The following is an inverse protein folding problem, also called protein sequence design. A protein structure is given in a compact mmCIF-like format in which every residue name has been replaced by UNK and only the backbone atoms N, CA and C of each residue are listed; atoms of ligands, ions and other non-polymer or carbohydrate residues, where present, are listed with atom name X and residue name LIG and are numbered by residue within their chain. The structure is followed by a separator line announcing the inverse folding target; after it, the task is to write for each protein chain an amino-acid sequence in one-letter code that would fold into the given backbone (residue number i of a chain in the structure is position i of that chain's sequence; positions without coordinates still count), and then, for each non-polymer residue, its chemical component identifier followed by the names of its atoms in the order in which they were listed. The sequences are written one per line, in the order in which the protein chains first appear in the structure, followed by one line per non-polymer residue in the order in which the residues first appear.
data_IF_517716121392
#
_entry.id   IF_517716121392
#
_cell.length_a   1.000
_cell.length_b   1.000
_cell.length_c   1.000
_cell.angle_alpha   90.00
_cell.angle_beta   90.00
_cell.angle_gamma   90.00
#
_symmetry.space_group_name_H-M   'P 1'
#
loop_
_entity.id
_entity.type
_entity.pdbx_description
1 polymer ?
#
# COMPACT_ATOMS: atom_id res chain seq x y z
N UNK A 1 13.11 -15.93 5.15
CA UNK A 1 13.10 -14.46 5.84
C UNK A 1 13.39 -14.32 7.15
N UNK A 2 14.45 -14.34 7.77
CA UNK A 2 15.13 -14.69 8.62
C UNK A 2 15.70 -12.96 9.66
N UNK A 3 15.50 -12.14 8.85
CA UNK A 3 15.92 -10.76 9.43
C UNK A 3 15.84 -9.61 10.52
N UNK A 4 14.58 -10.19 11.06
CA UNK A 4 14.00 -9.86 12.31
C UNK A 4 14.21 -11.06 13.27
N UNK A 5 15.18 -12.16 13.47
CA UNK A 5 15.84 -12.93 14.06
C UNK A 5 16.80 -11.93 14.59
N UNK A 6 17.54 -11.51 13.79
CA UNK A 6 18.78 -10.85 13.58
C UNK A 6 18.68 -9.56 14.38
N UNK A 7 17.66 -8.56 14.12
CA UNK A 7 17.49 -7.69 14.40
C UNK A 7 16.60 -7.40 15.72
N UNK A 8 15.74 -8.23 16.35
CA UNK A 8 15.20 -8.49 17.74
C UNK A 8 16.06 -8.72 18.75
N UNK A 9 16.95 -7.98 19.28
CA UNK A 9 17.57 -7.31 20.29
C UNK A 9 17.94 -5.91 20.29
N UNK A 10 17.88 -5.51 21.18
CA UNK A 10 17.63 -4.32 22.31
C UNK A 10 18.57 -2.92 21.66
N UNK A 11 19.80 -3.33 21.50
CA UNK A 11 20.91 -2.08 20.46
C UNK A 11 20.42 -1.56 19.42
N UNK A 12 20.03 -2.73 18.49
CA UNK A 12 19.25 -2.88 16.83
C UNK A 12 18.21 -1.86 17.06
N UNK A 13 17.46 -2.40 17.91
CA UNK A 13 15.71 -1.71 18.08
C UNK A 13 16.36 -0.37 17.95
N UNK A 14 17.04 -0.04 19.02
CA UNK A 14 17.09 1.74 19.84
C UNK A 14 18.22 2.53 18.78
N UNK A 15 18.90 1.91 17.73
CA UNK A 15 19.89 2.03 16.55
C UNK A 15 19.02 2.62 15.17
N UNK A 16 17.85 1.90 15.12
CA UNK A 16 17.15 2.43 14.09
C UNK A 16 16.95 3.49 14.13
N UNK A 17 17.37 4.36 12.53
CA UNK A 17 17.26 5.49 12.31
C UNK A 17 15.56 6.36 12.07
N UNK A 18 14.68 6.12 13.19
CA UNK A 18 13.47 6.72 13.16
C UNK A 18 13.41 8.41 13.18
N UNK A 19 12.46 8.19 12.04
CA UNK A 19 11.92 10.21 12.41
C UNK A 19 12.23 10.88 14.11
N UNK A 20 12.42 12.00 13.83
CA UNK A 20 12.62 12.65 15.51
C UNK A 20 11.30 12.79 15.50
N UNK A 21 10.06 12.87 15.17
CA UNK A 21 9.16 12.91 16.06
C UNK A 21 8.55 11.88 16.56
N UNK A 22 9.44 10.51 16.52
CA UNK A 22 9.07 9.04 16.86
C UNK A 22 10.00 9.10 18.03
N UNK A 23 11.43 9.84 17.74
CA UNK A 23 11.81 9.90 19.20
C UNK A 23 11.91 10.67 20.38
N UNK A 24 10.91 11.89 20.13
CA UNK A 24 10.52 12.61 20.98
C UNK A 24 9.23 12.05 21.88
N UNK A 25 8.56 10.95 20.87
CA UNK A 25 7.48 10.90 21.68
C UNK A 25 7.48 9.35 22.48
N UNK A 26 9.10 8.59 22.27
CA UNK A 26 9.42 7.08 22.43
C UNK A 26 9.75 7.53 24.03
N UNK A 27 9.04 7.62 24.89
CA UNK A 27 9.08 7.69 26.55
C UNK A 27 8.90 6.50 27.15
N UNK A 28 8.81 6.25 28.58
CA UNK A 28 8.42 4.89 29.37
C UNK A 28 6.75 4.89 28.83
N UNK A 29 6.08 5.91 28.32
CA UNK A 29 4.53 6.13 27.92
C UNK A 29 4.80 7.20 26.36
N UNK A 30 3.66 6.57 25.52
CA UNK A 30 3.89 7.75 24.46
C UNK A 30 3.28 9.01 24.00
N UNK A 31 4.23 9.96 24.51
CA UNK A 31 4.13 11.17 24.33
C UNK A 31 3.52 11.93 23.62
N UNK A 32 2.13 12.67 23.71
CA UNK A 32 1.63 13.34 22.33
C UNK A 32 2.13 14.76 22.53
N UNK A 33 2.61 15.02 21.65
CA UNK A 33 3.73 16.22 20.99
C UNK A 33 2.80 16.86 20.19
N UNK A 34 2.64 18.24 20.13
CA UNK A 34 1.94 19.67 19.37
C UNK A 34 3.04 19.91 18.46
N UNK A 35 2.63 19.07 16.68
CA UNK A 35 2.87 19.19 15.97
C UNK A 35 3.26 17.95 15.22
N UNK A 36 2.95 16.93 15.83
CA UNK A 36 3.73 15.66 16.07
C UNK A 36 2.11 14.26 15.67
N UNK A 37 0.99 15.57 15.44
CA UNK A 37 -0.19 14.56 15.30
C UNK A 37 -0.59 13.13 14.59
N UNK A 38 0.51 13.87 13.27
CA UNK A 38 0.47 13.05 12.01
C UNK A 38 1.13 11.36 12.02
N UNK A 39 1.90 11.53 13.01
CA UNK A 39 2.39 9.88 14.13
C UNK A 39 0.76 9.05 14.62
N UNK A 40 -0.24 9.71 14.64
CA UNK A 40 -1.47 9.41 14.97
C UNK A 40 -2.29 9.11 13.79
N UNK A 41 -2.13 9.34 12.59
CA UNK A 41 -2.65 9.88 11.69
C UNK A 41 -3.02 8.56 10.72
N UNK A 42 -4.13 7.78 10.34
CA UNK A 42 -4.18 6.72 9.72
C UNK A 42 -3.32 7.04 8.38
N UNK A 43 -3.03 6.23 8.00
CA UNK A 43 -2.12 5.82 6.97
C UNK A 43 -2.51 5.29 5.71
N UNK A 44 -3.63 4.19 5.53
CA UNK A 44 -4.47 3.92 5.16
C UNK A 44 -5.62 4.94 4.28
N UNK A 45 -5.99 5.56 5.40
CA UNK A 45 -6.98 6.46 5.21
C UNK A 45 -7.42 7.99 5.37
N UNK A 46 -6.18 8.20 4.02
CA UNK A 46 -5.59 9.86 4.06
C UNK A 46 -6.95 10.57 3.98
N UNK A 47 -7.15 11.45 4.72
CA UNK A 47 -8.58 12.67 4.53
C UNK A 47 -8.33 13.23 3.46
N UNK A 48 -9.41 13.42 2.54
CA UNK A 48 -8.85 13.76 0.85
C UNK A 48 -8.30 13.55 -0.24
N UNK A 49 -7.46 12.33 -0.14
CA UNK A 49 -6.51 11.27 -1.11
C UNK A 49 -7.87 10.77 -1.94
N UNK A 50 -8.43 10.27 -1.49
CA UNK A 50 -9.52 9.61 -2.54
C UNK A 50 -10.37 10.36 -3.33
N UNK A 51 -10.67 11.20 -3.11
CA UNK A 51 -11.33 12.47 -3.47
C UNK A 51 -10.31 13.19 -4.66
N UNK A 52 -9.01 13.59 -4.61
CA UNK A 52 -7.94 13.04 -5.65
C UNK A 52 -7.98 12.56 -6.68
N UNK A 53 -7.66 11.00 -6.11
CA UNK A 53 -7.37 10.31 -6.74
C UNK A 53 -8.81 9.72 -7.82
N UNK A 54 -9.77 10.21 -7.20
CA UNK A 54 -11.47 10.00 -7.83
C UNK A 54 -11.60 11.07 -9.28
N UNK A 55 -10.77 12.04 -8.45
CA UNK A 55 -11.26 13.65 -9.92
C UNK A 55 -10.37 13.60 -11.01
N UNK A 56 -9.50 13.42 -10.51
CA UNK A 56 -8.01 13.04 -11.61
C UNK A 56 -8.55 11.36 -12.22
N UNK A 57 -9.03 10.64 -12.01
CA UNK A 57 -9.22 9.38 -12.55
C UNK A 57 -10.35 9.44 -13.52
N UNK A 58 -11.62 9.62 -13.06
CA UNK A 58 -12.68 10.00 -13.73
C UNK A 58 -12.84 11.06 -14.76
N UNK A 59 -12.07 12.18 -14.63
CA UNK A 59 -11.86 13.15 -15.31
C UNK A 59 -11.52 13.02 -16.78
N UNK A 60 -10.45 12.39 -16.63
CA UNK A 60 -9.67 12.08 -18.02
C UNK A 60 -10.73 11.16 -19.05
N UNK A 61 -11.67 10.68 -18.55
CA UNK A 61 -12.49 9.23 -19.52
C UNK A 61 -13.43 10.73 -20.24
N UNK A 62 -13.48 11.83 -19.46
CA UNK A 62 -14.82 13.25 -19.98
C UNK A 62 -14.40 14.28 -20.40
N UNK A 63 -12.77 14.68 -20.29
CA UNK A 63 -12.20 15.94 -20.75
C UNK A 63 -11.37 15.74 -21.88
N UNK A 64 -11.76 15.31 -23.28
CA UNK A 64 -11.22 16.14 -23.95
C UNK A 64 -9.94 17.26 -24.35
N UNK A 65 -10.30 18.01 -23.52
CA UNK A 65 -9.45 19.42 -23.55
C UNK A 65 -8.27 20.13 -22.24
N UNK A 66 -8.21 19.18 -21.40
CA UNK A 66 -6.99 19.82 -20.80
C UNK A 66 -5.60 19.07 -20.06
N UNK A 67 -5.99 17.87 -20.62
CA UNK A 67 -4.65 17.00 -20.46
C UNK A 67 -4.16 16.32 -22.33
N UNK A 68 -3.77 16.63 -22.95
CA UNK A 68 -3.47 16.13 -24.51
C UNK A 68 -3.34 14.64 -24.02
N UNK A 69 -4.27 13.81 -24.84
CA UNK A 69 -4.39 12.53 -24.97
C UNK A 69 -3.34 11.95 -24.26
N UNK A 70 -3.59 10.59 -23.85
CA UNK A 70 -2.63 9.32 -23.49
C UNK A 70 -2.21 8.12 -24.93
N UNK A 71 -3.45 7.95 -25.78
CA UNK A 71 -3.22 7.68 -27.29
C UNK A 71 -2.77 8.10 -28.31
N UNK A 72 -2.83 9.27 -28.43
CA UNK A 72 -2.44 9.89 -29.66
C UNK A 72 -1.57 11.87 -29.96
N UNK A 73 -0.21 11.44 -29.50
CA UNK A 73 0.50 12.40 -29.50
C UNK A 73 1.10 12.39 -30.69
N UNK A 74 0.39 12.43 -31.97
CA UNK A 74 0.62 12.49 -33.39
C UNK A 74 1.26 14.67 -32.76
N UNK A 75 2.83 14.29 -33.12
CA UNK A 75 3.08 15.59 -33.45
C UNK A 75 2.09 16.68 -33.57
N UNK A 76 2.65 17.04 -32.39
CA UNK A 76 2.55 19.56 -32.53
C UNK A 76 3.76 19.32 -32.89
N UNK A 77 3.95 19.77 -33.97
CA UNK A 77 5.68 20.06 -34.51
C UNK A 77 5.94 21.09 -33.83
N UNK A 78 7.17 21.38 -33.14
CA UNK A 78 7.34 22.85 -32.56
C UNK A 78 7.06 24.14 -33.50
N UNK A 79 6.07 24.82 -33.10
CA UNK A 79 6.22 26.03 -34.13
C UNK A 79 7.53 26.35 -34.45
N UNK A 80 7.49 25.93 -36.02
CA UNK A 80 8.69 26.64 -36.62
C UNK A 80 8.82 27.82 -36.45
N UNK A 81 10.32 27.78 -35.49
CA UNK A 81 10.80 29.00 -35.14
C UNK A 81 12.58 28.67 -34.95
N UNK A 82 12.83 28.87 -35.73
CA UNK A 82 14.38 28.96 -36.24
C UNK A 82 15.46 27.84 -35.25
N UNK A 83 15.46 26.85 -35.94
CA UNK A 83 16.74 26.30 -36.05
C UNK A 83 18.20 26.10 -35.02
N UNK A 84 17.52 26.48 -33.40
CA UNK A 84 18.92 26.39 -32.26
C UNK A 84 18.76 25.24 -31.50
N UNK A 85 17.68 24.71 -30.99
CA UNK A 85 17.71 23.72 -30.13
C UNK A 85 17.71 22.34 -30.39
N UNK A 86 18.97 21.92 -30.16
CA UNK A 86 19.46 20.34 -30.67
C UNK A 86 18.85 19.24 -29.98
N UNK A 87 17.95 19.51 -28.95
CA UNK A 87 16.97 18.54 -28.45
C UNK A 87 15.45 18.34 -29.03
N UNK A 88 15.31 19.17 -30.02
CA UNK A 88 14.33 19.44 -30.52
C UNK A 88 14.76 18.12 -32.21
N UNK A 89 16.23 18.01 -32.27
CA UNK A 89 16.36 17.08 -33.31
C UNK A 89 15.94 15.60 -32.95
N UNK A 90 15.81 15.31 -31.45
CA UNK A 90 15.75 14.28 -31.31
C UNK A 90 14.54 13.63 -31.29
N UNK A 91 14.57 11.96 -31.89
CA UNK A 91 13.17 11.14 -31.39
C UNK A 91 12.83 11.52 -30.24
N UNK A 92 11.32 11.32 -29.81
CA UNK A 92 10.71 11.18 -28.54
C UNK A 92 11.00 10.72 -27.56
N UNK A 93 11.02 9.00 -27.40
CA UNK A 93 11.92 7.77 -26.94
C UNK A 93 13.32 8.51 -26.27
N UNK A 94 14.31 9.61 -26.92
CA UNK A 94 16.10 9.56 -26.19
C UNK A 94 15.14 10.79 -25.75
N UNK A 95 14.29 11.85 -25.74
CA UNK A 95 13.75 13.08 -24.85
C UNK A 95 13.59 12.43 -23.60
N UNK A 96 12.22 11.23 -23.79
CA UNK A 96 11.28 10.42 -22.28
C UNK A 96 12.59 10.08 -22.28
N UNK A 97 13.74 9.39 -22.36
CA UNK A 97 14.80 8.55 -21.21
C UNK A 97 15.63 9.79 -21.01
N UNK A 98 15.92 11.10 -21.02
CA UNK A 98 16.57 12.20 -20.97
C UNK A 98 16.06 12.74 -19.88
N UNK A 99 14.20 12.70 -19.72
CA UNK A 99 13.51 12.84 -18.58
C UNK A 99 13.47 11.87 -17.59
N UNK A 100 13.79 10.94 -17.88
CA UNK A 100 13.62 9.77 -16.54
C UNK A 100 14.51 9.82 -15.88
N UNK A 101 16.10 10.44 -16.45
CA UNK A 101 17.07 10.44 -15.56
C UNK A 101 17.20 11.35 -14.42
N UNK A 102 15.90 12.33 -15.30
CA UNK A 102 16.61 13.88 -14.54
C UNK A 102 15.69 14.28 -12.88
N UNK A 103 16.01 14.95 -12.23
CA UNK A 103 15.25 15.05 -10.95
C UNK A 103 13.97 16.30 -11.21
N UNK A 104 13.33 16.27 -10.36
CA UNK A 104 11.81 17.94 -10.75
C UNK A 104 12.50 18.78 -10.71
N UNK A 105 13.21 19.46 -10.14
CA UNK A 105 14.38 20.50 -10.80
C UNK A 105 14.97 20.96 -11.43
N UNK A 106 15.77 19.43 -12.25
CA UNK A 106 16.85 19.39 -13.24
C UNK A 106 14.90 19.68 -14.48
N UNK A 107 13.99 18.90 -14.38
CA UNK A 107 12.76 19.22 -15.63
C UNK A 107 12.30 20.29 -15.55
N UNK A 108 12.39 21.12 -14.35
CA UNK A 108 11.75 22.13 -14.70
C UNK A 108 13.10 23.25 -14.95
N UNK A 109 13.96 23.08 -14.91
CA UNK A 109 14.86 23.76 -15.66
C UNK A 109 15.16 23.68 -17.17
N UNK A 110 15.00 22.17 -17.72
CA UNK A 110 14.91 21.88 -18.90
C UNK A 110 14.23 22.53 -19.51
N UNK A 111 13.02 22.32 -18.95
CA UNK A 111 11.70 23.07 -19.75
C UNK A 111 12.23 24.59 -19.90
N UNK A 112 12.54 25.65 -19.07
CA UNK A 112 12.67 26.66 -19.21
C UNK A 112 13.65 26.66 -20.33
N UNK A 113 14.80 26.15 -20.29
CA UNK A 113 15.79 25.75 -21.19
C UNK A 113 15.69 25.68 -22.42
N UNK A 114 14.85 24.60 -22.71
CA UNK A 114 14.54 24.15 -24.49
C UNK A 114 13.21 24.17 -24.32
N UNK A 115 12.69 24.45 -25.26
CA UNK A 115 11.01 24.30 -25.89
C UNK A 115 10.46 22.65 -26.28
N UNK A 116 11.55 22.08 -26.68
CA UNK A 116 11.14 20.39 -27.07
C UNK A 116 10.71 20.03 -25.73
N UNK A 117 10.97 20.73 -24.21
CA UNK A 117 10.51 19.40 -23.70
C UNK A 117 9.24 20.10 -22.46
N UNK A 118 8.85 21.38 -22.88
CA UNK A 118 7.78 22.43 -22.57
C UNK A 118 6.89 21.28 -22.00
N UNK A 119 5.70 20.19 -23.30
CA UNK A 119 5.32 19.47 -22.41
C UNK A 119 5.63 18.08 -22.08
N UNK A 120 5.10 17.82 -21.15
CA UNK A 120 5.32 16.42 -20.48
C UNK A 120 4.63 15.33 -20.34
N UNK A 121 5.11 14.09 -20.99
CA UNK A 121 4.28 12.96 -20.84
C UNK A 121 3.62 12.54 -19.18
N UNK A 122 2.69 11.68 -19.62
CA UNK A 122 1.71 11.73 -18.52
C UNK A 122 2.62 10.32 -17.47
N UNK A 123 3.30 9.95 -18.40
CA UNK A 123 4.12 8.64 -18.11
C UNK A 123 5.53 9.09 -17.34
N UNK A 124 5.78 10.46 -17.64
CA UNK A 124 6.84 11.00 -16.74
C UNK A 124 6.19 11.76 -15.45
N UNK A 125 5.47 11.64 -15.38
CA UNK A 125 4.56 12.04 -13.83
C UNK A 125 4.39 10.82 -12.98
N UNK A 126 4.32 10.02 -13.52
CA UNK A 126 4.13 8.62 -13.29
C UNK A 126 5.25 8.01 -12.55
N UNK A 127 6.59 8.00 -13.34
CA UNK A 127 7.43 7.53 -13.16
C UNK A 127 8.25 8.59 -12.34
N UNK A 128 7.71 9.82 -12.31
CA UNK A 128 8.15 10.67 -10.67
C UNK A 128 7.47 10.49 -9.59
N UNK A 129 5.90 10.10 -9.38
CA UNK A 129 5.14 9.79 -8.22
C UNK A 129 6.14 8.37 -7.87
N UNK A 130 6.26 7.30 -8.70
CA UNK A 130 7.00 6.24 -8.14
C UNK A 130 8.18 6.55 -7.70
N UNK A 131 9.28 6.86 -7.88
CA UNK A 131 10.32 7.58 -7.62
C UNK A 131 10.44 8.51 -6.47
N UNK A 132 9.64 9.34 -6.19
CA UNK A 132 9.79 10.66 -5.40
C UNK A 132 8.72 10.34 -4.09
N UNK A 133 7.56 9.62 -4.76
CA UNK A 133 6.44 9.29 -3.64
C UNK A 133 5.85 8.07 -3.63
N UNK A 134 6.96 7.09 -3.60
CA UNK A 134 6.25 5.81 -3.75
C UNK A 134 5.62 5.39 -2.63
N UNK A 135 5.39 6.09 -1.46
CA UNK A 135 4.08 5.88 -0.43
C UNK A 135 3.01 6.42 -0.74
N UNK A 136 2.69 6.75 -1.84
CA UNK A 136 1.47 6.82 -2.60
C UNK A 136 1.23 5.41 -3.18
N UNK A 137 0.27 4.62 -2.13
CA UNK A 137 0.48 3.25 -2.22
C UNK A 137 -0.71 2.80 -3.84
N UNK A 138 -1.38 3.58 -3.97
CA UNK A 138 -2.53 3.40 -4.57
C UNK A 138 -2.16 3.44 -5.88
N UNK A 139 -0.86 4.24 -6.55
CA UNK A 139 -0.46 4.00 -7.58
C UNK A 139 0.22 2.44 -8.39
N UNK A 140 0.96 2.21 -7.41
CA UNK A 140 1.37 1.29 -7.58
C UNK A 140 1.18 -0.36 -7.20
N UNK A 141 0.76 -0.45 -5.96
CA UNK A 141 0.57 -1.78 -5.12
C UNK A 141 -0.72 -1.78 -5.25
N UNK A 142 -1.10 -3.32 -5.70
CA UNK A 142 -2.28 -4.16 -5.94
C UNK A 142 -2.80 -4.98 -4.52
N UNK A 143 -1.97 -4.76 -3.32
CA UNK A 143 -2.09 -5.87 -2.59
C UNK A 143 -3.34 -5.01 -1.50
N UNK A 144 -4.23 -5.39 -0.72
CA UNK A 144 -5.11 -5.09 -0.45
C UNK A 144 -4.79 -4.33 1.29
N UNK A 145 -5.51 -3.73 1.63
CA UNK A 145 -5.23 -2.96 2.94
C UNK A 145 -5.82 -4.53 3.82
N UNK A 146 -4.71 -4.17 5.18
CA UNK A 146 -5.21 -5.43 5.82
C UNK A 146 -6.14 -4.67 6.08
N UNK A 147 -6.79 -5.70 6.52
CA UNK A 147 -8.16 -5.83 8.15
C UNK A 147 -7.67 -4.42 9.64
N UNK A 148 -6.67 -5.11 9.55
CA UNK A 148 -6.04 -4.57 11.26
C UNK A 148 -6.25 -2.95 10.87
N UNK A 149 -5.50 -2.82 9.83
CA UNK A 149 -5.59 -0.65 9.38
C UNK A 149 -6.84 -0.17 9.39
N UNK A 150 -8.30 -1.33 9.51
CA UNK A 150 -9.59 -0.75 9.43
C UNK A 150 -10.30 -0.71 10.14
N UNK A 151 -9.80 -1.65 11.59
CA UNK A 151 -10.64 -2.31 12.61
C UNK A 151 -10.35 -1.70 13.96
N UNK A 152 -11.32 -0.64 14.10
CA UNK A 152 -11.26 -0.01 15.28
C UNK A 152 -11.49 -0.94 16.58
N UNK A 153 -10.77 -1.19 17.90
CA UNK A 153 -10.82 -1.86 19.09
C UNK A 153 -12.56 -2.15 19.54
N UNK A 154 -13.58 -1.51 19.32
CA UNK A 154 -14.59 -1.76 19.51
C UNK A 154 -15.36 -2.53 18.48
N UNK A 155 -15.24 -2.53 17.08
CA UNK A 155 -15.38 -3.42 16.18
C UNK A 155 -15.31 -5.06 16.30
N UNK A 156 -13.92 -5.14 16.46
CA UNK A 156 -13.51 -6.01 17.36
C UNK A 156 -13.72 -6.90 18.47
N UNK A 157 -13.98 -6.17 19.55
CA UNK A 157 -15.05 -6.58 21.02
C UNK A 157 -16.42 -6.97 20.59
N UNK A 158 -17.29 -6.40 19.80
CA UNK A 158 -18.52 -7.05 19.06
C UNK A 158 -18.51 -8.10 18.82
N UNK A 159 -17.77 -7.79 17.47
CA UNK A 159 -17.80 -9.42 16.88
C UNK A 159 -16.80 -10.13 17.49
N UNK A 160 -15.76 -10.44 18.39
CA UNK A 160 -15.74 -11.63 19.55
C UNK A 160 -16.51 -11.71 20.80
N UNK A 161 -17.51 -10.88 20.74
CA UNK A 161 -18.54 -11.11 21.47
C UNK A 161 -19.47 -11.89 21.28
N UNK A 162 -19.74 -11.71 19.77
CA UNK A 162 -20.95 -12.44 19.05
C UNK A 162 -20.43 -13.45 18.54
N UNK A 163 -19.39 -14.06 18.39
CA UNK A 163 -18.43 -15.21 18.58
C UNK A 163 -18.70 -16.04 19.56
N UNK A 164 -18.40 -15.61 20.85
CA UNK A 164 -18.29 -16.00 21.81
C UNK A 164 -20.04 -16.58 22.65
N UNK A 165 -20.86 -15.67 22.10
CA UNK A 165 -22.29 -16.10 22.11
C UNK A 165 -22.58 -17.10 21.65
N UNK A 166 -22.74 -16.78 19.91
CA UNK A 166 -22.81 -17.93 19.17
C UNK A 166 -22.53 -19.45 18.96
N UNK A 167 -21.00 -19.24 19.50
CA UNK A 167 -20.07 -20.46 19.70
C UNK A 167 -20.73 -21.41 21.64
N UNK A 168 -21.29 -20.35 22.35
CA UNK A 168 -21.69 -20.56 23.49
C UNK A 168 -23.06 -21.17 23.45
N UNK A 169 -24.26 -20.85 22.76
CA UNK A 169 -25.37 -21.45 22.08
C UNK A 169 -25.39 -22.73 21.50
N UNK A 170 -23.95 -23.19 21.01
CA UNK A 170 -23.92 -24.34 20.11
C UNK A 170 -23.30 -25.34 20.82
N UNK A 171 -22.64 -25.13 22.41
CA UNK A 171 -21.74 -25.96 22.68
C UNK A 171 -22.80 -26.71 23.75
N UNK A 172 -23.79 -25.28 23.86
CA UNK A 172 -25.23 -25.52 25.28
C UNK A 172 -26.02 -26.35 24.70
N UNK A 173 -26.35 -26.14 23.10
CA UNK A 173 -27.05 -27.29 22.64
C UNK A 173 -26.87 -28.83 22.52
N UNK A 174 -25.57 -28.83 22.08
CA UNK A 174 -24.98 -30.17 21.98
C UNK A 174 -24.80 -30.81 23.63
N UNK A 175 -24.23 -30.19 24.18
CA UNK A 175 -24.43 -30.90 25.90
C UNK A 175 -26.29 -31.30 26.04
N UNK A 176 -26.65 -30.62 26.00
CA UNK A 176 -28.42 -30.93 26.22
C UNK A 176 -28.69 -32.01 25.17
N UNK A 177 -28.09 -32.45 24.10
CA UNK A 177 -28.74 -33.32 23.12
C UNK A 177 -27.98 -34.84 23.89
N UNK A 178 -26.49 -34.87 24.11
CA UNK A 178 -25.80 -35.60 24.70
C UNK A 178 -26.30 -35.79 26.42
N UNK A 179 -26.66 -35.21 27.17
CA UNK A 179 -27.28 -35.74 27.98
C UNK A 179 -28.05 -37.04 28.32
N UNK A 180 -29.37 -37.11 27.66
CA UNK A 180 -29.54 -38.21 27.36
C UNK A 180 -28.49 -39.30 27.16
N UNK A 181 -28.42 -40.83 28.03
CA UNK A 181 -27.61 -41.61 27.89
C UNK A 181 -28.28 -43.03 27.47
N UNK A 182 -28.17 -42.94 26.04
CA UNK A 182 -28.44 -44.02 25.01
C UNK A 182 -27.72 -43.38 23.30
N UNK A 183 -27.17 -44.32 22.93
CA UNK A 183 -27.37 -44.35 20.98
C UNK A 183 -28.36 -43.09 20.44
N UNK A 184 -27.98 -42.24 19.75
CA UNK A 184 -28.66 -41.08 19.43
C UNK A 184 -29.80 -41.38 18.64
N UNK A 185 -30.61 -41.71 18.80
CA UNK A 185 -31.88 -41.68 17.87
C UNK A 185 -31.65 -41.08 16.10
N UNK A 186 -32.44 -41.34 15.40
CA UNK A 186 -32.48 -40.56 14.18
C UNK A 186 -32.61 -39.24 13.77
N UNK A 187 -33.66 -39.55 15.02
CA UNK A 187 -33.81 -37.53 15.10
C UNK A 187 -33.19 -36.72 15.70
N UNK A 188 -32.27 -37.11 16.46
CA UNK A 188 -30.86 -36.72 17.65
C UNK A 188 -29.32 -36.58 16.09
N UNK A 189 -29.55 -37.22 15.71
CA UNK A 189 -28.24 -36.89 14.70
C UNK A 189 -29.02 -35.97 13.72
N UNK A 190 -30.35 -36.26 12.89
CA UNK A 190 -30.70 -34.99 12.21
C UNK A 190 -30.38 -33.54 12.85
N UNK A 191 -30.70 -33.53 14.15
CA UNK A 191 -30.79 -32.09 14.87
C UNK A 191 -29.06 -31.79 14.99
N UNK A 192 -28.30 -32.46 15.25
CA UNK A 192 -26.97 -32.83 15.41
C UNK A 192 -26.43 -32.06 14.13
N UNK A 193 -26.62 -32.89 12.97
CA UNK A 193 -26.18 -32.25 11.44
C UNK A 193 -26.22 -30.95 11.32
N UNK A 194 -27.45 -30.37 11.71
CA UNK A 194 -28.10 -29.14 11.52
C UNK A 194 -27.41 -28.05 12.62
N UNK A 195 -27.46 -27.96 13.77
CA UNK A 195 -26.50 -27.80 14.47
C UNK A 195 -24.80 -27.59 13.76
N UNK A 196 -24.10 -28.47 13.68
CA UNK A 196 -23.22 -28.34 13.18
C UNK A 196 -23.10 -27.64 11.71
N UNK A 197 -24.21 -27.43 10.90
CA UNK A 197 -24.34 -26.83 9.65
C UNK A 197 -24.23 -25.38 10.12
N UNK A 198 -25.51 -25.05 11.63
CA UNK A 198 -25.22 -23.67 11.30
C UNK A 198 -23.73 -23.24 12.42
N UNK A 199 -22.77 -23.71 13.16
CA UNK A 199 -21.75 -23.59 13.45
C UNK A 199 -20.98 -23.33 12.53
N UNK A 200 -21.03 -24.09 11.33
CA UNK A 200 -20.17 -23.93 10.46
C UNK A 200 -20.16 -22.34 9.39
N UNK A 201 -21.92 -22.50 9.39
CA UNK A 201 -21.89 -21.24 8.80
C UNK A 201 -21.44 -19.92 9.66
N UNK A 202 -21.43 -20.00 10.98
CA UNK A 202 -20.74 -19.22 11.79
C UNK A 202 -19.58 -18.58 11.90
N UNK A 203 -18.45 -20.17 12.08
CA UNK A 203 -17.40 -20.19 11.25
C UNK A 203 -16.91 -19.20 10.45
N UNK A 204 -17.59 -19.40 9.13
CA UNK A 204 -17.53 -19.19 7.89
C UNK A 204 -17.74 -17.61 7.96
N UNK A 205 -18.81 -16.82 8.70
CA UNK A 205 -18.76 -15.24 8.92
C UNK A 205 -18.09 -14.65 9.66
N UNK A 206 -17.66 -15.23 10.79
CA UNK A 206 -16.48 -14.47 11.17
C UNK A 206 -15.16 -14.97 10.55
N UNK A 207 -14.59 -15.78 9.64
CA UNK A 207 -14.09 -15.38 8.67
C UNK A 207 -13.68 -14.70 7.73
N UNK A 208 -15.01 -14.94 7.20
CA UNK A 208 -15.46 -13.82 6.00
C UNK A 208 -15.00 -12.23 6.14
N UNK A 209 -15.38 -11.93 7.76
CA UNK A 209 -15.01 -10.55 8.56
C UNK A 209 -13.51 -10.22 8.42
N UNK A 210 -13.07 -11.53 8.73
CA UNK A 210 -11.40 -11.73 8.20
C UNK A 210 -10.66 -10.61 6.96
N UNK A 211 -11.83 -10.71 6.02
CA UNK A 211 -11.00 -10.46 4.61
C UNK A 211 -10.44 -8.83 4.45
N UNK A 212 -9.49 -8.82 3.35
CA UNK A 212 -8.70 -7.80 3.20
C UNK A 212 -9.29 -7.10 2.48
N UNK A 213 -9.64 -5.83 2.27
CA UNK A 213 -10.34 -4.82 1.44
C UNK A 213 -9.19 -4.11 0.16
N UNK A 214 -10.00 -4.41 -0.66
CA UNK A 214 -9.57 -4.15 -2.31
C UNK A 214 -8.71 -2.30 -2.22
N UNK A 215 -7.50 -1.79 -2.55
CA UNK A 215 -7.21 -0.65 -2.74
C UNK A 215 -7.39 -0.96 -3.97
N UNK A 216 -8.03 0.67 -4.78
CA UNK A 216 -8.02 1.01 -5.80
C UNK A 216 -6.86 1.04 -7.09
N UNK A 217 -5.83 0.18 -7.70
CA UNK A 217 -5.29 0.43 -8.32
C UNK A 217 -5.55 1.29 -9.73
N UNK A 218 -5.01 2.71 -9.56
CA UNK A 218 -5.21 3.21 -10.97
C UNK A 218 -5.32 3.06 -12.04
N UNK A 219 -5.96 3.22 -12.86
CA UNK A 219 -5.67 2.48 -14.54
C UNK A 219 -4.66 3.90 -14.47
N UNK A 220 -3.45 2.87 -15.77
CA UNK A 220 -2.34 3.72 -16.50
C UNK A 220 -2.60 5.03 -16.91
N UNK A 221 -3.71 4.50 -18.20
CA UNK A 221 -4.27 5.31 -19.20
C UNK A 221 -5.34 6.38 -19.01
N UNK A 222 -5.90 5.89 -18.06
CA UNK A 222 -7.04 6.73 -17.50
C UNK A 222 -6.71 7.93 -16.63
N UNK A 223 -5.53 8.13 -15.83
CA UNK A 223 -5.10 9.06 -14.51
C UNK A 223 -4.23 9.98 -14.83
N UNK A 224 -4.55 11.17 -14.72
CA UNK A 224 -3.87 12.34 -15.30
C UNK A 224 -2.55 12.47 -13.84
N UNK A 225 -1.78 11.78 -14.06
CA UNK A 225 -0.74 11.43 -13.22
C UNK A 225 0.03 13.13 -13.08
N UNK A 226 0.00 13.80 -14.20
CA UNK A 226 0.29 15.20 -13.78
C UNK A 226 -0.25 16.08 -12.34
N UNK A 227 -1.80 15.70 -12.34
CA UNK A 227 -2.42 16.71 -11.44
C UNK A 227 -2.28 15.59 -10.10
N UNK A 228 -2.36 14.27 -10.01
CA UNK A 228 -2.11 13.73 -8.75
C UNK A 228 -0.58 14.10 -8.17
N UNK A 229 0.68 14.10 -9.07
CA UNK A 229 1.89 14.54 -8.57
C UNK A 229 1.83 16.06 -8.10
N UNK A 230 0.99 17.20 -9.10
CA UNK A 230 1.36 18.47 -8.00
C UNK A 230 0.29 18.59 -6.94
N UNK A 231 -0.83 17.68 -6.77
CA UNK A 231 -1.89 17.71 -5.41
C UNK A 231 -1.23 16.93 -4.43
N UNK A 232 -0.17 16.39 -4.86
CA UNK A 232 0.67 15.56 -3.69
C UNK A 232 1.94 16.24 -3.29
N UNK A 233 2.35 16.99 -3.83
CA UNK A 233 2.97 18.07 -3.68
C UNK A 233 2.59 19.31 -2.89
N UNK A 234 1.34 19.94 -3.15
CA UNK A 234 0.82 21.22 -2.39
C UNK A 234 0.29 20.42 -0.83
N UNK A 235 -0.13 19.08 -1.07
CA UNK A 235 -0.65 18.78 0.74
C UNK A 235 0.24 18.20 1.21
N UNK A 236 1.35 18.00 0.93
CA UNK A 236 2.54 17.20 1.60
C UNK A 236 2.88 17.42 3.04
N UNK A 237 2.59 18.78 2.97
CA UNK A 237 2.98 18.90 4.41
C UNK A 237 2.21 19.36 5.47
N UNK A 238 0.68 19.52 5.10
CA UNK A 238 -0.39 19.81 5.41
C UNK A 238 -1.12 18.82 5.76
N UNK A 239 -1.40 17.99 4.70
CA UNK A 239 -2.28 16.13 5.12
C UNK A 239 -1.12 15.48 6.24
N UNK A 240 -1.66 15.30 7.59
CA UNK A 240 -0.95 14.44 8.27
C UNK A 240 -0.52 12.72 7.95
N UNK A 241 -1.85 12.30 7.37
CA UNK A 241 -2.04 11.25 6.24
C UNK A 241 -0.93 10.79 5.54
N UNK A 242 -0.39 11.98 4.88
CA UNK A 242 0.86 11.87 3.81
C UNK A 242 2.12 11.69 4.57
N UNK A 243 2.07 13.00 5.32
CA UNK A 243 3.76 12.79 6.64
C UNK A 243 3.55 11.85 7.10
N UNK A 244 2.49 10.97 7.63
CA UNK A 244 2.89 9.62 7.93
C UNK A 244 3.22 8.47 7.17
N UNK A 245 2.35 8.33 6.11
CA UNK A 245 2.57 7.98 5.10
C UNK A 245 4.10 7.41 4.78
N UNK A 246 5.12 8.88 4.61
CA UNK A 246 5.80 9.00 4.08
C UNK A 246 7.24 8.53 5.26
N UNK A 247 7.12 8.60 6.51
CA UNK A 247 7.95 8.66 7.81
C UNK A 247 7.64 6.75 7.79
N UNK A 248 6.49 6.31 7.52
CA UNK A 248 6.34 4.83 7.51
C UNK A 248 7.01 4.08 5.90
N UNK A 249 7.44 5.13 5.24
CA UNK A 249 7.98 4.47 4.43
C UNK A 249 9.22 4.59 4.40
N UNK A 250 9.94 5.60 4.84
CA UNK A 250 11.46 5.87 4.92
C UNK A 250 12.19 4.49 5.90
N UNK A 251 11.06 4.24 6.81
CA UNK A 251 11.56 2.98 8.09
C UNK A 251 11.02 1.65 7.26
N UNK A 252 10.50 1.78 5.67
CA UNK A 252 10.38 0.12 5.08
C UNK A 252 11.76 -0.20 4.35
N UNK A 253 11.93 1.31 3.58
CA UNK A 253 13.42 1.38 3.27
C UNK A 253 14.51 1.04 4.03
N UNK A 254 14.67 1.61 5.31
CA UNK A 254 15.95 0.95 5.93
C UNK A 254 16.06 -0.45 5.96
N UNK A 255 14.44 -0.83 6.92
CA UNK A 255 14.24 -2.65 6.98
C UNK A 255 14.81 -2.82 5.69
N UNK A 256 14.10 -2.76 4.86
CA UNK A 256 15.12 -3.25 2.76
C UNK A 256 16.68 -3.32 2.84
N UNK A 257 16.90 -1.92 3.39
CA UNK A 257 18.24 -2.04 3.29
C UNK A 257 19.47 -2.25 4.32
N UNK A 258 19.12 -2.60 5.43
CA UNK A 258 19.44 -3.64 6.60
C UNK A 258 19.28 -4.96 6.03
N UNK A 259 18.19 -5.66 5.63
CA UNK A 259 18.01 -7.01 4.77
C UNK A 259 19.19 -7.05 3.89
N UNK A 260 19.32 -6.09 2.76
CA UNK A 260 20.08 -6.53 2.25
C UNK A 260 21.95 -6.37 2.17
N UNK A 261 21.69 -5.73 3.23
CA UNK A 261 23.32 -5.70 4.13
C UNK A 261 23.52 -7.01 4.71
N UNK A 262 22.63 -7.72 5.17
CA UNK A 262 22.61 -8.67 6.27
C UNK A 262 22.78 -10.25 5.08
N UNK A 263 21.89 -9.96 3.77
CA UNK A 263 22.71 -10.52 2.85
C UNK A 263 23.87 -10.62 1.54
N UNK A 264 24.35 -9.64 1.98
CA UNK A 264 25.72 -9.24 1.40
C UNK A 264 26.83 -9.86 2.35
N UNK A 265 26.20 -9.86 3.62
CA UNK A 265 27.36 -9.95 4.82
C UNK A 265 27.36 -11.90 5.14
N UNK A 266 26.20 -12.41 3.97
CA UNK A 266 25.81 -13.77 4.35
C UNK A 266 25.16 -14.72 5.47
N UNK A 267 24.63 -13.76 5.92
CA UNK A 267 23.60 -13.64 7.87
C UNK A 267 22.35 -14.26 6.65
N UNK A 268 21.77 -13.67 5.62
CA UNK A 268 20.21 -14.62 5.58
C UNK A 268 20.34 -14.82 4.23
N UNK A 269 20.00 -15.92 3.78
CA UNK A 269 20.27 -16.36 1.75
C UNK A 269 19.15 -16.04 1.41
N UNK A 270 19.54 -15.30 0.20
CA UNK A 270 18.35 -14.75 -0.77
C UNK A 270 17.57 -15.74 -1.18
N UNK A 271 16.32 -15.10 -0.96
CA UNK A 271 15.10 -16.17 -1.19
C UNK A 271 14.83 -16.98 -2.50
N UNK A 272 15.49 -17.06 -3.59
CA UNK A 272 15.67 -17.62 -3.94
C UNK A 272 16.85 -19.06 -4.40
N UNK A 273 17.15 -19.02 -3.44
CA UNK A 273 18.10 -20.13 -2.94
C UNK A 273 17.48 -21.34 -2.25
N UNK A 274 16.45 -20.85 -2.15
CA UNK A 274 15.42 -21.87 -1.24
C UNK A 274 15.26 -22.61 -2.12
N UNK A 275 15.62 -23.46 -2.69
CA UNK A 275 14.83 -24.79 -3.63
C UNK A 275 15.58 -25.94 -3.34
N UNK A 276 14.56 -26.88 -2.48
CA UNK A 276 14.38 -28.45 -2.61
C UNK A 276 15.42 -28.84 -1.86
N UNK A 277 15.26 -29.50 -0.81
CA UNK A 277 15.65 -30.41 -0.09
C UNK A 277 15.22 -31.67 -0.63
N UNK A 278 15.93 -32.67 -1.28
CA UNK A 278 15.35 -33.77 -1.92
C UNK A 278 14.29 -34.56 -0.33
N UNK A 279 13.05 -34.97 -0.03
CA UNK A 279 12.32 -35.94 0.14
C UNK A 279 12.88 -37.56 -0.17
N UNK A 280 14.30 -37.77 0.00
CA UNK A 280 14.53 -39.51 -0.39
C UNK A 280 13.53 -40.15 0.14
N UNK A 281 13.04 -40.70 -0.19
CA UNK A 281 11.89 -41.51 0.22
C UNK A 281 12.72 -43.07 -0.09
N UNK A 282 12.46 -43.61 0.87
CA UNK A 282 13.55 -44.92 1.10
C UNK A 282 12.04 -45.94 0.63
N UNK A 283 12.58 -46.47 -0.51
CA UNK A 283 11.84 -47.85 -0.81
C UNK A 283 12.60 -49.07 0.16
#
# INVERSE_FOLDING_TARGET
MDWFRLEANYEKFNSFPRAEAVQRAQEQWWMHTKGDEHLAANPCFVPGLQEILRTHTSSFAHNEDKCRDVSDVEFRPPPSSKAKDAFGKLPYELRTQILYGLESSDITNLRLASPAFRSLPQSVFRTLLLRKKPWIWEVWCTLPYSLWAMTTSTSLKRQDERWWKEKKAFDDSIEALLEEFGDPSDSQNQEIQSLCRKYEEAVERRDAWKKDMSVPVLPSTETNWCEIFIQSEKQRNTNLGFMNRERIWRDCEEIINRIEKYRREGAIRPVFEQKVLPCDGSQ
#
